data_IF_368913777815
#
_entry.id   IF_368913777815
#
_cell.length_a   1.000
_cell.length_b   1.000
_cell.length_c   1.000
_cell.angle_alpha   90.00
_cell.angle_beta   90.00
_cell.angle_gamma   90.00
#
_symmetry.space_group_name_H-M   'P 1'
#
loop_
_entity.id
_entity.type
_entity.pdbx_description
1 polymer ?
#
# COMPACT_ATOMS: atom_id res chain seq x y z
N UNK A 1 68.87 73.24 -38.56
CA UNK A 1 67.64 72.42 -38.53
C UNK A 1 67.61 71.43 -37.89
N UNK A 2 67.14 71.20 -37.03
CA UNK A 2 66.81 70.06 -35.73
C UNK A 2 65.79 69.94 -34.99
N UNK A 3 64.81 71.09 -35.13
CA UNK A 3 63.35 70.89 -34.52
C UNK A 3 62.42 70.52 -35.03
N UNK A 4 62.16 70.13 -36.52
CA UNK A 4 61.03 69.67 -37.21
C UNK A 4 60.82 68.33 -37.11
N UNK A 5 62.17 67.38 -36.93
CA UNK A 5 62.13 66.08 -37.22
C UNK A 5 61.33 65.29 -35.66
N UNK A 6 61.21 66.21 -34.62
CA UNK A 6 61.03 65.40 -33.12
C UNK A 6 59.80 65.59 -33.00
N UNK A 7 58.52 66.79 -33.95
CA UNK A 7 57.75 67.00 -33.74
C UNK A 7 56.81 66.00 -34.63
N UNK A 8 57.45 65.95 -35.78
CA UNK A 8 56.70 65.02 -36.79
C UNK A 8 56.65 63.31 -36.16
N UNK A 9 58.09 63.06 -35.70
CA UNK A 9 58.19 61.77 -34.90
C UNK A 9 57.36 61.56 -34.11
N UNK A 10 56.77 62.65 -33.47
CA UNK A 10 55.85 62.55 -32.31
C UNK A 10 54.07 62.05 -32.92
N UNK A 11 54.09 62.84 -33.83
CA UNK A 11 52.90 62.55 -35.08
C UNK A 11 52.69 61.58 -35.17
N UNK A 12 53.53 61.21 -36.36
CA UNK A 12 53.41 59.77 -36.72
C UNK A 12 53.47 58.94 -35.68
N UNK A 13 53.94 58.74 -34.22
CA UNK A 13 54.09 58.08 -33.02
C UNK A 13 52.48 57.37 -32.49
N UNK A 14 51.90 58.49 -32.61
CA UNK A 14 50.61 59.23 -32.44
C UNK A 14 49.39 58.96 -33.14
N UNK A 15 49.71 58.75 -34.57
CA UNK A 15 48.52 58.33 -35.15
C UNK A 15 48.73 56.60 -35.54
N UNK A 16 49.93 56.19 -35.06
CA UNK A 16 50.52 54.82 -34.94
C UNK A 16 50.15 54.03 -33.80
N UNK A 17 49.71 54.79 -32.75
CA UNK A 17 49.08 54.79 -31.60
C UNK A 17 47.52 54.35 -31.58
N UNK A 18 46.70 55.61 -32.71
CA UNK A 18 45.33 55.93 -32.45
C UNK A 18 45.04 54.18 -33.24
N UNK A 19 45.69 53.85 -34.61
CA UNK A 19 45.38 53.64 -35.69
C UNK A 19 45.65 52.01 -34.57
N UNK A 20 46.22 51.71 -34.22
CA UNK A 20 46.66 50.49 -33.08
C UNK A 20 45.64 50.27 -32.06
N UNK A 21 45.05 51.42 -31.18
CA UNK A 21 43.73 51.38 -30.49
C UNK A 21 42.79 50.74 -31.12
N UNK A 22 42.48 51.38 -32.86
CA UNK A 22 41.38 51.08 -34.06
C UNK A 22 41.05 49.44 -33.96
N UNK A 23 42.24 49.06 -34.17
CA UNK A 23 42.33 47.79 -34.41
C UNK A 23 41.34 46.96 -33.27
N UNK A 24 41.89 47.16 -32.00
CA UNK A 24 41.49 46.91 -31.16
C UNK A 24 39.60 46.98 -30.42
N UNK A 25 38.99 47.89 -31.58
CA UNK A 25 38.30 47.74 -31.38
C UNK A 25 37.13 46.82 -32.81
N UNK A 26 37.54 45.96 -32.65
CA UNK A 26 37.24 44.82 -33.88
C UNK A 26 36.28 43.56 -33.50
N UNK A 27 36.54 43.11 -32.39
CA UNK A 27 35.77 42.08 -32.05
C UNK A 27 36.18 41.69 -30.43
N UNK A 28 34.83 42.08 -29.74
CA UNK A 28 34.68 41.70 -28.29
C UNK A 28 32.60 42.06 -28.04
N UNK A 29 32.36 42.32 -29.01
CA UNK A 29 31.16 41.88 -29.07
C UNK A 29 30.70 40.55 -28.23
N UNK A 30 31.02 40.24 -27.08
CA UNK A 30 30.14 38.38 -27.03
C UNK A 30 28.83 38.54 -27.14
N UNK A 31 28.56 37.67 -27.75
CA UNK A 31 27.43 37.56 -28.65
C UNK A 31 26.96 36.67 -26.68
N UNK A 32 25.89 37.52 -26.30
CA UNK A 32 25.65 36.91 -25.38
C UNK A 32 24.05 36.77 -25.61
N UNK A 33 23.78 35.56 -25.81
CA UNK A 33 22.44 35.16 -26.19
C UNK A 33 21.73 34.34 -24.52
N UNK A 34 20.84 35.15 -24.20
CA UNK A 34 20.27 34.51 -22.80
C UNK A 34 19.09 33.74 -23.54
N UNK A 35 18.78 32.70 -23.24
CA UNK A 35 17.37 32.32 -23.25
C UNK A 35 17.16 32.05 -21.93
N UNK A 36 15.88 32.51 -21.20
CA UNK A 36 15.39 32.36 -19.82
C UNK A 36 14.49 30.96 -20.22
N UNK A 37 14.56 29.98 -19.39
CA UNK A 37 13.63 28.63 -19.46
C UNK A 37 13.18 28.82 -17.72
N UNK A 38 11.61 28.56 -17.46
CA UNK A 38 11.53 28.25 -16.48
C UNK A 38 10.82 26.99 -16.60
N UNK A 39 11.32 25.89 -15.71
CA UNK A 39 11.00 24.79 -15.29
C UNK A 39 10.04 24.71 -13.68
N UNK A 40 9.12 24.09 -13.82
CA UNK A 40 8.10 23.58 -12.47
C UNK A 40 8.02 22.65 -12.13
N UNK A 41 8.42 21.91 -11.26
CA UNK A 41 8.53 20.68 -10.41
C UNK A 41 6.92 20.61 -9.30
N UNK A 42 6.22 19.85 -9.03
CA UNK A 42 5.50 19.63 -7.63
C UNK A 42 5.81 18.43 -7.35
N UNK A 43 5.63 18.05 -6.32
CA UNK A 43 5.62 16.97 -5.50
C UNK A 43 4.45 15.81 -5.61
N UNK A 44 4.26 14.46 -5.91
CA UNK A 44 3.64 13.50 -6.26
C UNK A 44 2.66 13.67 -5.46
N UNK A 45 1.28 13.41 -5.42
CA UNK A 45 -0.08 12.64 -4.84
C UNK A 45 0.55 11.27 -4.29
N UNK A 46 0.21 11.22 -2.94
CA UNK A 46 0.31 10.14 -2.43
C UNK A 46 -1.18 9.54 -1.90
N UNK A 47 -1.77 9.11 -2.20
CA UNK A 47 -3.15 8.00 -1.95
C UNK A 47 -2.94 7.03 -1.68
N UNK A 48 -3.54 6.29 -0.97
CA UNK A 48 -3.63 4.67 -0.66
C UNK A 48 -5.22 4.82 -0.20
N UNK A 49 -6.09 4.24 -0.51
CA UNK A 49 -7.23 3.49 0.28
C UNK A 49 -6.69 1.97 -0.21
N UNK A 50 -7.64 1.64 1.49
CA UNK A 50 -7.79 -0.09 1.59
C UNK A 50 -9.56 0.06 2.57
N UNK A 51 -9.67 -0.82 2.13
CA UNK A 51 -10.92 -1.38 2.64
C UNK A 51 -11.88 -2.78 2.54
N UNK A 52 -12.70 -2.80 2.79
CA UNK A 52 -13.71 -4.48 2.74
C UNK A 52 -15.19 -4.01 2.34
N UNK A 53 -15.56 -4.81 1.47
CA UNK A 53 -17.02 -4.80 0.98
C UNK A 53 -17.26 -3.67 0.06
N UNK A 54 -15.93 -3.08 -0.69
CA UNK A 54 -16.52 -2.06 -1.48
C UNK A 54 -16.13 -0.76 -0.89
N UNK A 55 -16.81 -0.94 0.82
CA UNK A 55 -15.93 0.47 1.50
C UNK A 55 -14.61 1.40 1.62
N UNK A 56 -13.82 1.97 0.42
CA UNK A 56 -12.80 2.06 0.97
C UNK A 56 -12.28 3.64 1.36
N UNK A 57 -11.46 3.52 2.22
CA UNK A 57 -11.03 4.69 3.47
C UNK A 57 -9.79 4.87 3.07
N UNK A 58 -9.16 5.91 2.53
CA UNK A 58 -8.02 6.65 2.66
C UNK A 58 -7.26 6.41 3.82
N UNK A 59 -6.09 5.42 3.85
CA UNK A 59 -5.20 4.87 4.65
C UNK A 59 -3.79 5.94 5.28
N UNK A 60 -3.51 7.03 3.57
CA UNK A 60 -2.53 7.64 3.80
C UNK A 60 -2.60 9.28 4.34
N UNK A 61 -3.64 9.25 4.93
CA UNK A 61 -3.77 10.83 4.98
C UNK A 61 -3.56 11.05 6.74
N UNK A 62 -3.15 10.18 7.53
CA UNK A 62 -2.70 10.23 8.98
C UNK A 62 -1.47 10.46 9.85
N UNK A 63 -0.60 9.48 8.63
CA UNK A 63 0.75 8.93 9.66
C UNK A 63 0.63 8.06 10.24
N UNK A 64 -0.70 6.72 10.67
CA UNK A 64 -0.30 5.27 10.95
C UNK A 64 -1.90 5.17 10.37
N UNK A 65 -1.27 4.47 9.07
CA UNK A 65 -2.15 3.84 8.08
C UNK A 65 -2.07 2.32 8.42
N UNK A 66 -3.06 2.57 9.00
CA UNK A 66 -3.92 1.06 9.48
C UNK A 66 -5.44 0.98 9.43
N UNK A 67 -6.17 0.24 8.96
CA UNK A 67 -7.52 -0.14 8.93
C UNK A 67 -7.62 -1.72 9.64
N UNK A 68 -8.92 -1.31 10.66
CA UNK A 68 -9.17 -2.58 11.42
C UNK A 68 -10.53 -3.16 10.38
N UNK A 69 -10.56 -4.45 10.31
CA UNK A 69 -12.22 -4.53 9.41
C UNK A 69 -12.52 -6.01 10.54
N UNK A 70 -13.87 -6.46 10.62
CA UNK A 70 -14.51 -7.51 11.10
C UNK A 70 -14.42 -8.54 10.24
N UNK A 71 -13.87 -9.33 10.95
CA UNK A 71 -13.46 -11.12 10.23
C UNK A 71 -14.62 -11.70 10.07
N UNK A 72 -15.53 -11.52 10.99
CA UNK A 72 -16.48 -12.73 11.65
C UNK A 72 -17.85 -11.69 11.17
N UNK A 73 -17.99 -11.24 9.97
CA UNK A 73 -19.33 -10.50 9.47
C UNK A 73 -20.11 -11.69 8.70
N UNK A 74 -19.20 -12.84 8.57
CA UNK A 74 -19.99 -13.95 7.61
C UNK A 74 -20.47 -15.00 8.57
N UNK A 75 -20.97 -15.71 8.50
CA UNK A 75 -20.91 -17.27 8.81
C UNK A 75 -21.73 -18.11 8.45
N UNK A 76 -20.53 -19.31 7.76
CA UNK A 76 -20.86 -20.54 6.76
C UNK A 76 -20.80 -21.92 7.76
N UNK A 77 -21.61 -22.54 6.70
CA UNK A 77 -21.28 -23.94 7.50
C UNK A 77 -20.48 -24.44 6.11
N UNK A 78 -19.30 -25.50 7.21
CA UNK A 78 -18.88 -25.49 6.83
C UNK A 78 -19.08 -26.80 5.22
N UNK A 79 -20.18 -26.86 5.31
CA UNK A 79 -20.68 -28.34 4.15
C UNK A 79 -21.18 -27.62 2.91
N UNK A 80 -21.30 -26.36 2.58
CA UNK A 80 -21.48 -25.18 1.77
C UNK A 80 -20.88 -23.74 2.44
N UNK A 81 -22.14 -22.78 1.39
CA UNK A 81 -22.16 -21.62 1.53
C UNK A 81 -23.54 -20.73 1.42
N UNK A 82 -24.54 -21.69 2.93
CA UNK A 82 -25.32 -21.03 2.72
C UNK A 82 -25.00 -20.77 4.50
N UNK A 83 -25.38 -19.18 4.49
CA UNK A 83 -25.40 -19.02 6.12
C UNK A 83 -26.24 -20.45 7.02
N UNK A 84 -25.28 -20.59 8.15
CA UNK A 84 -25.52 -21.41 8.90
C UNK A 84 -26.41 -20.93 9.81
N UNK A 85 -27.83 -21.66 9.19
CA UNK A 85 -29.31 -21.78 10.01
C UNK A 85 -28.87 -22.34 11.40
N UNK A 86 -28.02 -23.33 11.72
CA UNK A 86 -27.58 -24.28 12.95
C UNK A 86 -27.40 -23.22 13.71
N UNK A 87 -26.73 -21.69 13.36
CA UNK A 87 -26.08 -21.08 14.41
C UNK A 87 -26.60 -19.48 14.34
N UNK A 88 -27.56 -19.29 15.73
CA UNK A 88 -28.11 -18.23 15.62
C UNK A 88 -27.84 -17.13 15.34
N UNK A 89 -28.81 -16.19 14.88
CA UNK A 89 -27.59 -14.64 14.46
C UNK A 89 -28.01 -13.70 15.65
N UNK A 90 -26.32 -13.26 16.25
CA UNK A 90 -25.84 -12.45 17.17
C UNK A 90 -27.14 -11.33 17.20
N UNK A 91 -27.43 -10.72 17.97
CA UNK A 91 -27.58 -9.17 18.32
C UNK A 91 -26.86 -8.24 17.67
N UNK A 92 -25.98 -7.53 18.32
CA UNK A 92 -24.89 -7.10 18.49
C UNK A 92 -23.08 -7.90 18.07
N UNK A 93 -23.11 -9.35 18.01
CA UNK A 93 -21.85 -10.01 17.90
C UNK A 93 -22.44 -11.06 17.14
N UNK A 94 -21.23 -11.46 16.64
CA UNK A 94 -21.47 -12.50 15.63
C UNK A 94 -21.41 -13.91 16.19
N UNK A 95 -22.28 -14.75 16.10
CA UNK A 95 -22.09 -16.02 17.19
C UNK A 95 -21.69 -17.15 16.14
N UNK A 96 -19.76 -17.58 16.30
CA UNK A 96 -19.47 -18.64 15.50
C UNK A 96 -19.65 -20.31 16.39
N UNK A 97 -19.57 -21.22 15.66
CA UNK A 97 -19.51 -22.56 16.55
C UNK A 97 -18.39 -23.75 15.68
N UNK A 98 -18.24 -24.56 16.23
CA UNK A 98 -17.69 -25.65 15.66
C UNK A 98 -18.47 -26.20 14.43
N UNK A 99 -17.61 -26.11 12.81
CA UNK A 99 -18.30 -26.49 11.78
C UNK A 99 -18.45 -25.24 11.16
N UNK A 100 -18.29 -23.92 11.62
CA UNK A 100 -18.08 -22.70 10.90
C UNK A 100 -17.01 -22.28 10.18
N UNK A 101 -17.54 -21.53 9.10
CA UNK A 101 -16.23 -20.71 8.65
C UNK A 101 -16.81 -19.24 7.55
N UNK A 102 -15.45 -18.59 7.58
CA UNK A 102 -16.20 -17.27 6.59
C UNK A 102 -14.83 -16.49 6.22
N UNK A 103 -15.41 -15.59 5.21
CA UNK A 103 -13.97 -14.90 5.11
C UNK A 103 -14.70 -13.36 4.65
N UNK A 104 -13.85 -12.69 4.25
CA UNK A 104 -14.08 -11.46 4.16
C UNK A 104 -13.00 -10.95 2.88
N UNK A 105 -13.33 -9.72 2.36
CA UNK A 105 -12.88 -9.41 1.20
C UNK A 105 -12.34 -7.69 1.79
N UNK A 106 -10.61 -7.94 1.59
CA UNK A 106 -9.76 -6.89 1.30
C UNK A 106 -9.35 -6.19 0.25
N UNK A 107 -9.93 -4.93 0.09
CA UNK A 107 -9.24 -4.30 -1.23
C UNK A 107 -8.37 -3.40 -0.66
N UNK A 108 -7.39 -3.03 -1.76
CA UNK A 108 -6.20 -2.20 -1.43
C UNK A 108 -6.19 -1.37 -3.18
N UNK A 109 -6.52 -0.20 -2.73
CA UNK A 109 -6.16 0.61 -4.53
C UNK A 109 -5.15 1.75 -4.10
N UNK A 110 -4.35 1.87 -5.28
CA UNK A 110 -3.40 2.86 -5.34
C UNK A 110 -3.71 3.76 -6.08
N UNK A 111 -4.33 5.58 -5.40
CA UNK A 111 -4.40 6.61 -6.35
C UNK A 111 -3.36 7.49 -6.30
N UNK A 112 -2.48 7.09 -6.14
CA UNK A 112 -0.85 7.81 -5.76
C UNK A 112 -0.13 7.86 -7.40
N UNK A 113 0.45 9.19 -7.67
CA UNK A 113 1.00 9.34 -8.67
C UNK A 113 2.68 8.78 -8.49
N UNK A 114 2.73 8.23 -7.96
CA UNK A 114 3.99 6.76 -7.65
C UNK A 114 3.44 5.42 -7.03
N UNK A 115 4.32 4.67 -7.63
CA UNK A 115 3.88 3.17 -7.33
C UNK A 115 4.28 3.14 -5.86
N UNK A 116 3.71 2.20 -5.32
CA UNK A 116 3.62 1.80 -4.06
C UNK A 116 3.78 0.14 -3.11
N UNK A 117 4.47 0.10 -2.07
CA UNK A 117 4.59 -1.45 -1.68
C UNK A 117 3.81 -1.44 -0.22
N UNK A 118 2.92 -2.42 -0.35
CA UNK A 118 1.85 -2.55 1.01
C UNK A 118 2.27 -4.11 1.39
N UNK A 119 1.99 -3.99 2.70
CA UNK A 119 1.79 -5.01 3.73
C UNK A 119 0.74 -5.10 4.81
N UNK A 120 0.09 -6.37 4.85
CA UNK A 120 -1.09 -7.30 5.40
C UNK A 120 -0.72 -7.74 6.79
N UNK A 121 -0.89 -7.19 7.80
CA UNK A 121 -0.98 -8.42 8.97
C UNK A 121 -2.11 -8.27 9.31
N UNK A 122 -2.54 -9.81 9.83
CA UNK A 122 -3.82 -10.31 10.83
C UNK A 122 -2.94 -10.03 12.13
N UNK A 123 -3.82 -9.71 13.14
CA UNK A 123 -3.52 -9.63 14.88
C UNK A 123 -4.46 -10.34 15.30
N UNK A 124 -4.51 -11.00 16.26
CA UNK A 124 -5.85 -10.72 17.46
C UNK A 124 -5.74 -9.64 18.62
N UNK A 125 -6.65 -9.45 19.23
CA UNK A 125 -7.12 -8.31 19.88
C UNK A 125 -7.23 -9.03 21.54
N UNK A 126 -6.17 -8.78 22.76
CA UNK A 126 -6.20 -9.30 23.86
C UNK A 126 -5.98 -11.46 23.50
N UNK A 127 -6.57 -11.62 24.86
CA UNK A 127 -6.48 -13.34 24.97
C UNK A 127 -7.65 -14.21 24.51
N UNK A 128 -7.10 -14.46 22.97
CA UNK A 128 -8.23 -15.22 22.10
C UNK A 128 -7.97 -16.57 23.44
N UNK A 129 -9.03 -17.35 23.54
CA UNK A 129 -9.73 -18.96 23.58
C UNK A 129 -10.28 -19.11 22.73
N UNK A 130 -11.15 -18.95 21.25
CA UNK A 130 -11.65 -19.46 20.12
C UNK A 130 -10.80 -20.78 19.73
N UNK A 131 -10.62 -21.84 19.15
CA UNK A 131 -10.05 -22.53 18.23
C UNK A 131 -10.21 -22.00 17.02
N UNK A 132 -10.00 -21.34 16.26
CA UNK A 132 -9.87 -20.72 14.73
C UNK A 132 -8.35 -20.53 13.79
N UNK A 133 -8.91 -21.32 12.93
CA UNK A 133 -7.74 -21.13 11.91
C UNK A 133 -7.83 -20.22 11.02
N UNK A 134 -6.80 -19.35 10.40
CA UNK A 134 -7.20 -18.70 9.51
C UNK A 134 -6.20 -18.99 8.16
N UNK A 135 -6.87 -18.28 7.26
CA UNK A 135 -5.75 -18.03 5.92
C UNK A 135 -5.52 -16.66 4.93
N UNK A 136 -5.16 -16.65 4.02
CA UNK A 136 -4.96 -15.34 3.31
C UNK A 136 -4.82 -15.81 2.19
N UNK A 137 -5.40 -15.37 1.13
CA UNK A 137 -5.20 -15.71 -0.67
C UNK A 137 -5.55 -14.34 -1.12
N UNK A 138 -4.82 -13.83 -2.30
CA UNK A 138 -5.14 -13.02 -3.25
C UNK A 138 -6.25 -13.85 -4.10
N UNK A 139 -6.27 -12.94 -4.60
CA UNK A 139 -7.36 -13.00 -5.37
C UNK A 139 -7.89 -12.11 -6.84
N UNK A 140 -7.97 -12.89 -8.15
CA UNK A 140 -8.66 -11.90 -9.18
C UNK A 140 -10.07 -11.96 -9.14
N UNK A 141 -10.44 -10.57 -8.86
CA UNK A 141 -11.46 -9.96 -8.92
C UNK A 141 -12.48 -10.48 -7.76
N UNK A 142 -13.68 -9.97 -7.35
CA UNK A 142 -14.82 -11.06 -6.93
C UNK A 142 -15.78 -12.01 -7.07
N UNK A 143 -15.08 -13.52 -6.14
CA UNK A 143 -15.32 -14.77 -6.53
C UNK A 143 -16.58 -15.36 -5.64
N UNK A 144 -17.61 -15.52 -6.04
CA UNK A 144 -18.16 -16.24 -5.17
C UNK A 144 -17.74 -17.56 -4.62
N UNK A 145 -17.16 -17.70 -3.14
CA UNK A 145 -16.98 -19.13 -2.88
C UNK A 145 -18.31 -20.29 -2.75
N UNK A 146 -17.86 -21.21 -2.94
CA UNK A 146 -19.01 -22.42 -3.25
C UNK A 146 -19.04 -23.72 -2.03
N UNK A 147 -17.56 -23.38 -1.22
CA UNK A 147 -16.93 -23.98 0.21
C UNK A 147 -15.83 -23.72 0.70
N UNK A 148 -15.89 -23.81 1.55
CA UNK A 148 -14.51 -23.62 2.31
C UNK A 148 -13.30 -24.19 1.99
N UNK A 149 -12.32 -23.50 1.55
CA UNK A 149 -10.93 -23.91 0.73
C UNK A 149 -10.65 -24.94 2.08
N UNK A 150 -9.93 -25.88 0.64
CA UNK A 150 -9.27 -26.85 1.37
C UNK A 150 -7.82 -26.33 1.57
N UNK A 151 -6.78 -27.12 2.55
CA UNK A 151 -5.18 -27.30 2.83
C UNK A 151 -4.17 -27.01 1.64
N UNK A 152 -4.82 -27.25 0.44
CA UNK A 152 -4.04 -27.26 -0.79
C UNK A 152 -4.47 -26.07 -1.67
N UNK A 153 -5.39 -25.25 -1.24
CA UNK A 153 -5.73 -24.19 -2.02
C UNK A 153 -5.17 -23.14 -0.66
N UNK A 154 -5.26 -22.85 0.50
CA UNK A 154 -5.01 -22.06 1.23
C UNK A 154 -3.69 -22.67 1.95
N UNK A 155 -3.11 -22.05 2.94
CA UNK A 155 -2.12 -22.37 4.02
C UNK A 155 -2.85 -21.78 5.36
N UNK A 156 -3.78 -22.36 5.67
CA UNK A 156 -4.20 -22.79 7.44
C UNK A 156 -2.96 -22.26 8.52
N UNK A 157 -3.44 -21.48 9.37
CA UNK A 157 -2.41 -20.91 10.29
C UNK A 157 -3.57 -20.83 11.78
N UNK A 158 -2.89 -21.25 12.73
CA UNK A 158 -3.81 -21.61 14.13
C UNK A 158 -3.75 -20.19 15.01
N UNK A 159 -2.44 -19.22 14.41
CA UNK A 159 -2.24 -18.04 14.83
C UNK A 159 -2.41 -17.00 13.51
N UNK A 160 -3.32 -15.89 14.16
CA UNK A 160 -3.82 -15.07 13.31
C UNK A 160 -2.31 -14.13 12.95
N UNK A 161 -1.39 -13.72 13.98
CA UNK A 161 -0.14 -13.20 13.66
C UNK A 161 0.82 -13.89 12.43
N UNK A 162 0.84 -15.17 12.23
CA UNK A 162 1.49 -15.95 10.68
C UNK A 162 1.10 -15.60 9.96
N UNK A 163 -0.27 -15.13 9.45
CA UNK A 163 -1.24 -14.71 8.61
C UNK A 163 -0.69 -13.45 8.07
N UNK A 164 0.15 -12.85 7.25
CA UNK A 164 0.93 -11.92 6.44
C UNK A 164 1.33 -11.80 5.23
N UNK A 165 0.95 -10.51 4.30
CA UNK A 165 1.64 -10.31 3.12
C UNK A 165 2.78 -9.18 3.75
N UNK A 166 3.96 -9.64 2.91
CA UNK A 166 5.49 -9.28 3.32
C UNK A 166 5.10 -7.49 2.29
N UNK A 167 5.35 -6.30 2.58
CA UNK A 167 5.84 -5.42 1.67
C UNK A 167 6.38 -5.50 0.29
N UNK A 168 7.11 -6.03 0.17
CA UNK A 168 7.71 -6.57 -0.91
C UNK A 168 7.06 -7.62 -1.91
N UNK A 169 6.02 -8.10 -1.51
CA UNK A 169 5.86 -9.39 -2.56
C UNK A 169 4.73 -8.79 -3.62
N UNK A 170 4.35 -7.48 -3.21
CA UNK A 170 3.44 -6.71 -4.84
C UNK A 170 3.75 -5.58 -4.63
N UNK A 171 3.65 -4.90 -5.79
CA UNK A 171 3.84 -3.54 -6.08
C UNK A 171 2.73 -2.65 -6.49
N UNK A 172 2.15 -2.25 -6.35
CA UNK A 172 0.99 -1.67 -6.77
C UNK A 172 1.41 -0.18 -7.27
N UNK A 173 1.46 -0.24 -9.00
CA UNK A 173 1.37 0.52 -9.90
C UNK A 173 0.63 1.70 -9.81
N UNK A 174 0.88 3.05 -10.37
CA UNK A 174 -0.14 4.24 -10.44
C UNK A 174 -0.75 4.50 -11.21
N UNK A 175 -1.27 3.70 -12.35
CA UNK A 175 -1.89 3.52 -13.59
C UNK A 175 -3.51 2.66 -12.96
N UNK A 176 -3.17 1.94 -12.21
CA UNK A 176 -4.15 0.58 -12.25
C UNK A 176 -4.19 -0.24 -10.44
N UNK A 177 -2.96 0.12 -9.74
CA UNK A 177 -2.80 -0.26 -8.33
C UNK A 177 -4.04 -0.87 -8.08
N UNK A 178 -4.61 -1.79 -8.22
CA UNK A 178 -5.68 -2.56 -7.52
C UNK A 178 -5.17 -4.33 -7.44
N UNK A 179 -5.35 -4.29 -5.65
CA UNK A 179 -5.53 -5.77 -5.45
C UNK A 179 -6.73 -6.03 -4.06
N UNK A 180 -6.62 -7.18 -4.19
CA UNK A 180 -7.78 -8.28 -3.80
C UNK A 180 -7.40 -9.41 -3.12
N UNK A 181 -7.63 -9.04 -1.59
CA UNK A 181 -7.35 -10.30 -1.18
C UNK A 181 -8.52 -11.17 -0.01
N UNK A 182 -8.56 -12.07 0.18
CA UNK A 182 -9.73 -12.65 0.72
C UNK A 182 -9.04 -13.56 1.95
N UNK A 183 -9.70 -12.85 2.72
CA UNK A 183 -9.24 -13.49 4.37
C UNK A 183 -10.05 -14.77 5.05
N UNK A 184 -9.60 -15.77 5.42
CA UNK A 184 -10.50 -16.58 5.88
C UNK A 184 -10.41 -17.31 7.19
N UNK A 185 -11.81 -17.37 7.88
CA UNK A 185 -11.43 -17.92 9.29
C UNK A 185 -12.39 -19.43 9.21
N UNK A 186 -12.01 -20.43 9.59
CA UNK A 186 -12.61 -21.39 9.85
C UNK A 186 -12.36 -22.05 11.29
N UNK A 187 -13.65 -22.48 12.08
CA UNK A 187 -13.91 -23.25 13.31
C UNK A 187 -13.67 -24.80 13.04
N UNK A 188 -12.25 -25.66 13.09
CA UNK A 188 -12.11 -27.07 12.69
C UNK A 188 -12.47 -27.43 13.84
N UNK A 189 -13.85 -28.42 13.17
CA UNK A 189 -14.31 -29.38 14.54
C UNK A 189 -14.07 -30.58 13.97
N UNK A 190 -13.03 -30.65 13.15
CA UNK A 190 -12.48 -32.29 13.21
C UNK A 190 -11.13 -32.29 13.78
N UNK A 191 -10.80 -31.23 14.52
CA UNK A 191 -9.68 -31.20 15.37
C UNK A 191 -9.35 -32.52 16.33
N UNK A 192 -8.48 -33.77 15.98
CA UNK A 192 -7.86 -34.50 16.66
C UNK A 192 -8.28 -34.73 18.10
N UNK A 193 -9.01 -35.01 19.17
CA UNK A 193 -9.33 -35.19 20.52
C UNK A 193 -9.31 -33.78 20.82
N UNK A 194 -10.17 -32.84 20.71
CA UNK A 194 -10.99 -31.48 20.66
C UNK A 194 -12.50 -31.50 21.07
N UNK A 195 -13.15 -32.22 20.80
CA UNK A 195 -14.39 -32.62 20.66
C UNK A 195 -14.95 -31.98 22.56
N UNK A 196 -14.31 -32.44 23.70
CA UNK A 196 -14.31 -31.47 24.84
C UNK A 196 -14.21 -30.28 24.84
N UNK A 197 -13.21 -29.98 24.79
CA UNK A 197 -12.53 -28.55 24.42
C UNK A 197 -13.82 -27.52 23.69
N UNK A 198 -14.11 -27.74 22.48
CA UNK A 198 -15.43 -27.53 21.97
C UNK A 198 -16.57 -27.49 22.57
N UNK A 199 -17.15 -28.81 23.09
CA UNK A 199 -18.52 -28.86 23.67
C UNK A 199 -17.96 -27.45 25.10
N UNK A 200 -16.95 -27.81 25.94
CA UNK A 200 -16.61 -26.66 27.08
C UNK A 200 -16.73 -25.01 26.69
N UNK A 201 -16.26 -24.79 25.59
CA UNK A 201 -16.64 -23.17 24.92
C UNK A 201 -18.07 -23.11 24.62
N UNK A 202 -18.59 -24.28 23.75
CA UNK A 202 -19.92 -23.85 24.09
C UNK A 202 -20.91 -23.80 24.91
N UNK A 203 -21.16 -24.61 25.91
CA UNK A 203 -21.19 -24.39 27.13
C UNK A 203 -21.19 -23.24 28.02
N UNK A 204 -20.16 -23.08 27.71
CA UNK A 204 -19.71 -21.19 28.38
C UNK A 204 -20.23 -20.57 27.56
N UNK A 205 -20.66 -20.28 26.71
CA UNK A 205 -21.19 -19.71 25.50
C UNK A 205 -20.72 -17.70 25.26
N UNK A 206 -19.87 -17.27 26.17
CA UNK A 206 -18.94 -16.27 26.40
C UNK A 206 -17.67 -16.15 26.20
N UNK A 207 -17.13 -17.02 25.45
CA UNK A 207 -15.60 -16.48 24.41
C UNK A 207 -16.19 -15.79 23.24
N UNK A 208 -15.19 -14.69 23.56
CA UNK A 208 -15.34 -13.98 22.24
C UNK A 208 -13.76 -13.48 21.64
N UNK A 209 -13.69 -13.82 20.47
CA UNK A 209 -12.77 -13.31 19.93
C UNK A 209 -12.27 -11.82 18.92
N UNK A 210 -11.76 -11.37 18.51
CA UNK A 210 -11.51 -10.04 17.74
C UNK A 210 -10.33 -10.22 16.52
N UNK A 211 -10.32 -10.15 15.89
CA UNK A 211 -9.35 -10.52 14.78
C UNK A 211 -9.17 -8.82 14.27
N UNK A 212 -8.00 -8.51 13.95
CA UNK A 212 -7.78 -6.95 13.46
C UNK A 212 -7.03 -7.29 12.24
N UNK A 213 -6.96 -7.57 11.27
CA UNK A 213 -6.05 -6.78 9.88
C UNK A 213 -5.76 -5.94 10.34
N UNK A 214 -4.39 -5.11 9.84
CA UNK A 214 -3.41 -3.80 9.65
C UNK A 214 -3.23 -3.65 7.87
N UNK A 215 -3.01 -3.44 7.15
CA UNK A 215 -2.75 -2.73 5.83
C UNK A 215 -1.64 -1.26 6.17
N UNK A 216 -0.73 -1.92 6.02
CA UNK A 216 0.73 -0.84 5.52
C UNK A 216 0.80 -0.90 4.43
N UNK A 217 1.15 0.59 3.38
CA UNK A 217 1.82 0.91 2.06
C UNK A 217 3.08 2.53 2.72
N UNK A 218 4.07 1.83 1.55
CA UNK A 218 4.89 2.78 1.81
C UNK A 218 5.16 3.11 -0.15
N UNK A 219 5.59 4.06 -0.50
CA UNK A 219 6.25 4.62 -1.90
C UNK A 219 7.58 3.42 -2.53
N UNK A 220 7.43 2.64 -3.40
CA UNK A 220 8.21 1.75 -3.63
C UNK A 220 9.21 2.87 -4.26
N UNK A 221 10.27 1.73 -4.18
CA UNK A 221 11.78 2.34 -4.31
C UNK A 221 11.87 2.85 -5.88
#
# INVERSE_FOLDING_TARGET
MRKHNTMRMAYALGVAVMLSFSLFSGTLARYASSGSGTDMARAAKWVINAGTGGNLKAISTNGTDSMSFDLFNKVLDTKGVIEDKRVKAGGDETIVAPGTWGYVDLKIQNLSEVAADYAINLDAEGESSLPLDYAILKIDGFKNEIACPDASTVTWKADPSEVKVASTSDTLNHTDGNVLYRVYWKWDYMRANKDQEDTDIGRNGRTTQTIKATVKATQAD
#
